data_IF_226750253720
#
_entry.id   IF_226750253720
#
_cell.length_a   1.000
_cell.length_b   1.000
_cell.length_c   1.000
_cell.angle_alpha   90.00
_cell.angle_beta   90.00
_cell.angle_gamma   90.00
#
_symmetry.space_group_name_H-M   'P 1'
#
loop_
_entity.id
_entity.type
_entity.pdbx_description
1 polymer ?
#
# COMPACT_ATOMS: atom_id res chain seq x y z
N UNK A 1 -54.78 -44.15 -12.20
CA UNK A 1 -54.30 -43.04 -11.18
C UNK A 1 -52.39 -43.70 -10.67
N UNK A 2 -51.85 -44.36 -11.62
CA UNK A 2 -50.09 -44.91 -11.28
C UNK A 2 -49.13 -44.12 -12.28
N UNK A 3 -49.36 -43.91 -13.34
CA UNK A 3 -48.84 -42.70 -14.12
C UNK A 3 -48.57 -41.49 -13.76
N UNK A 4 -49.67 -40.65 -13.45
CA UNK A 4 -49.44 -39.31 -13.25
C UNK A 4 -48.36 -38.99 -11.86
N UNK A 5 -48.64 -40.30 -10.73
CA UNK A 5 -47.82 -39.85 -9.57
C UNK A 5 -46.26 -39.83 -9.84
N UNK A 6 -46.27 -41.23 -10.51
CA UNK A 6 -44.75 -41.64 -11.04
C UNK A 6 -43.93 -40.76 -11.68
N UNK A 7 -45.00 -39.87 -13.08
CA UNK A 7 -44.39 -38.56 -13.41
C UNK A 7 -44.12 -37.37 -12.13
N UNK A 8 -44.93 -37.30 -11.14
CA UNK A 8 -44.29 -36.41 -10.16
C UNK A 8 -43.18 -36.67 -9.70
N UNK A 9 -43.26 -37.86 -9.37
CA UNK A 9 -42.27 -38.31 -8.12
C UNK A 9 -40.63 -38.33 -9.44
N UNK A 10 -41.08 -38.23 -10.69
CA UNK A 10 -39.60 -38.44 -11.44
C UNK A 10 -39.49 -36.97 -11.93
N UNK A 11 -39.72 -36.35 -12.28
CA UNK A 11 -40.36 -34.70 -12.17
C UNK A 11 -39.69 -34.03 -10.59
N UNK A 12 -39.13 -34.41 -9.67
CA UNK A 12 -39.21 -34.19 -8.21
C UNK A 12 -37.94 -34.86 -8.73
N UNK A 13 -37.32 -35.87 -8.75
CA UNK A 13 -36.44 -36.41 -8.62
C UNK A 13 -35.34 -35.50 -9.55
N UNK A 14 -35.74 -35.61 -10.32
CA UNK A 14 -34.63 -34.63 -11.59
C UNK A 14 -34.52 -32.84 -10.91
N UNK A 15 -35.77 -32.49 -10.51
CA UNK A 15 -35.22 -31.18 -9.89
C UNK A 15 -34.31 -31.04 -8.75
N UNK A 16 -34.27 -32.30 -7.63
CA UNK A 16 -33.19 -32.54 -6.48
C UNK A 16 -31.83 -32.70 -7.55
N UNK A 17 -31.99 -33.93 -8.30
CA UNK A 17 -30.59 -34.05 -8.86
C UNK A 17 -30.15 -32.75 -9.85
N UNK A 18 -30.54 -31.74 -10.28
CA UNK A 18 -30.34 -29.85 -11.08
C UNK A 18 -29.79 -29.32 -9.54
N UNK A 19 -30.06 -29.48 -8.58
CA UNK A 19 -29.62 -28.37 -7.78
C UNK A 19 -28.81 -29.13 -7.01
N UNK A 20 -28.32 -30.25 -6.99
CA UNK A 20 -27.37 -31.34 -6.47
C UNK A 20 -26.02 -31.07 -7.63
N UNK A 21 -26.02 -30.79 -8.62
CA UNK A 21 -24.79 -30.74 -9.51
C UNK A 21 -24.34 -29.36 -9.39
N UNK A 22 -25.56 -28.45 -9.57
CA UNK A 22 -25.60 -26.63 -9.49
C UNK A 22 -24.56 -26.46 -8.33
N UNK A 23 -25.05 -26.90 -6.62
CA UNK A 23 -24.13 -26.99 -5.41
C UNK A 23 -22.83 -27.17 -5.88
N UNK A 24 -22.65 -28.60 -6.32
CA UNK A 24 -21.63 -28.81 -6.85
C UNK A 24 -20.40 -27.78 -7.65
N UNK A 25 -21.00 -28.41 -8.60
CA UNK A 25 -20.45 -26.99 -9.52
C UNK A 25 -19.84 -25.69 -9.04
N UNK A 26 -20.92 -24.93 -7.75
CA UNK A 26 -20.62 -23.51 -7.19
C UNK A 26 -19.40 -23.88 -6.32
N UNK A 27 -19.57 -25.04 -5.44
CA UNK A 27 -18.43 -25.46 -4.45
C UNK A 27 -17.05 -25.26 -5.00
N UNK A 28 -17.02 -26.38 -6.26
CA UNK A 28 -15.51 -26.26 -7.49
C UNK A 28 -15.25 -25.09 -8.10
N UNK A 29 -15.67 -24.22 -8.31
CA UNK A 29 -15.57 -22.81 -8.39
C UNK A 29 -15.30 -21.84 -7.69
N UNK A 30 -15.76 -22.23 -6.36
CA UNK A 30 -15.05 -21.56 -5.45
C UNK A 30 -13.88 -22.21 -4.85
N UNK A 31 -13.51 -23.46 -4.87
CA UNK A 31 -12.49 -23.64 -4.79
C UNK A 31 -11.26 -23.78 -5.61
N UNK A 32 -11.77 -23.38 -6.66
CA UNK A 32 -10.63 -22.87 -7.88
C UNK A 32 -10.21 -21.56 -7.45
N UNK A 33 -11.24 -20.56 -7.32
CA UNK A 33 -11.06 -19.67 -6.96
C UNK A 33 -9.86 -19.09 -5.61
N UNK A 34 -10.08 -19.69 -4.60
CA UNK A 34 -9.28 -19.92 -3.05
C UNK A 34 -8.17 -21.09 -3.46
N UNK A 35 -8.12 -22.02 -4.46
CA UNK A 35 -6.56 -21.88 -4.77
C UNK A 35 -5.75 -20.86 -5.23
N UNK A 36 -6.25 -20.14 -6.52
CA UNK A 36 -5.93 -19.37 -7.55
C UNK A 36 -5.34 -18.24 -6.36
N UNK A 37 -5.81 -17.69 -5.35
CA UNK A 37 -5.84 -16.78 -4.39
C UNK A 37 -4.44 -17.58 -3.35
N UNK A 38 -4.70 -18.70 -3.17
CA UNK A 38 -3.48 -18.66 -1.97
C UNK A 38 -2.11 -19.24 -2.70
N UNK A 39 -2.37 -19.43 -4.21
CA UNK A 39 -1.18 -19.33 -5.12
C UNK A 39 -0.55 -18.02 -5.52
N UNK A 40 -1.48 -16.69 -5.92
CA UNK A 40 -1.07 -15.54 -5.46
C UNK A 40 -0.35 -14.91 -4.20
N UNK A 41 -0.89 -15.26 -3.37
CA UNK A 41 -0.11 -15.11 -1.84
C UNK A 41 1.20 -15.64 -1.81
N UNK A 42 1.13 -17.03 -2.07
CA UNK A 42 2.71 -17.56 -2.11
C UNK A 42 3.85 -17.13 -3.22
N UNK A 43 3.39 -16.82 -3.97
CA UNK A 43 4.06 -16.07 -5.32
C UNK A 43 4.62 -14.65 -4.83
N UNK A 44 3.27 -14.22 -3.83
CA UNK A 44 3.85 -12.63 -3.42
C UNK A 44 5.19 -12.56 -2.27
N UNK A 45 4.69 -13.77 -1.65
CA UNK A 45 5.73 -14.20 -0.31
C UNK A 45 7.20 -14.59 -1.14
N UNK A 46 6.92 -15.44 -2.09
CA UNK A 46 8.48 -15.92 -2.58
C UNK A 46 9.16 -14.44 -3.16
N UNK A 47 8.67 -13.76 -3.96
CA UNK A 47 9.30 -12.19 -4.45
C UNK A 47 9.62 -11.41 -3.40
N UNK A 48 8.66 -11.20 -2.12
CA UNK A 48 8.92 -10.30 -1.01
C UNK A 48 10.72 -11.18 -0.31
N UNK A 49 10.38 -12.43 -0.43
CA UNK A 49 11.46 -13.03 0.21
C UNK A 49 12.98 -12.89 -0.63
N UNK A 50 12.59 -13.11 -2.01
CA UNK A 50 13.81 -13.04 -3.21
C UNK A 50 13.93 -11.53 -3.37
N UNK A 51 13.29 -10.78 -3.32
CA UNK A 51 13.76 -9.60 -3.54
C UNK A 51 13.87 -8.49 -2.92
N UNK A 52 13.58 -8.39 -1.35
CA UNK A 52 13.17 -7.67 -0.63
C UNK A 52 14.30 -6.84 -0.29
N UNK A 53 15.66 -7.03 -0.37
CA UNK A 53 16.87 -6.45 -0.11
C UNK A 53 16.95 -5.41 -1.20
N UNK A 54 16.62 -5.81 -2.62
CA UNK A 54 17.43 -5.42 -3.93
C UNK A 54 16.73 -3.68 -3.72
N UNK A 55 17.70 -2.45 -3.96
CA UNK A 55 17.57 -1.34 -4.26
C UNK A 55 16.08 -1.05 -5.07
N UNK A 56 15.65 -1.24 -6.20
CA UNK A 56 14.53 -0.99 -6.60
C UNK A 56 13.56 -1.83 -5.58
N UNK A 57 13.63 -2.92 -5.40
CA UNK A 57 12.06 -3.42 -4.69
C UNK A 57 11.75 -2.69 -3.13
N UNK A 58 12.57 -2.37 -2.79
CA UNK A 58 12.75 -1.08 -1.57
C UNK A 58 11.98 -0.68 -1.84
N UNK A 59 12.32 0.85 -3.54
CA UNK A 59 12.10 1.70 -3.23
C UNK A 59 10.60 1.78 -4.24
N UNK A 60 10.30 1.23 -4.59
CA UNK A 60 8.80 0.41 -5.05
C UNK A 60 8.27 0.22 -4.01
N UNK A 61 8.41 -0.82 -3.18
CA UNK A 61 7.34 -0.37 -1.50
C UNK A 61 7.17 0.42 -0.84
N UNK A 62 8.43 1.05 -1.12
CA UNK A 62 8.25 2.64 -0.13
C UNK A 62 7.30 3.36 -0.92
N UNK A 63 7.46 3.59 -2.46
CA UNK A 63 6.69 4.59 -3.37
C UNK A 63 5.42 4.16 -3.11
N UNK A 64 4.63 2.26 -2.94
CA UNK A 64 3.43 2.31 -3.10
C UNK A 64 2.81 2.83 -1.60
N UNK A 65 3.87 2.62 -0.53
CA UNK A 65 3.12 2.71 0.62
C UNK A 65 2.69 4.33 0.71
N UNK A 66 3.12 5.16 0.18
CA UNK A 66 3.67 6.53 0.15
C UNK A 66 2.32 6.88 -1.09
N UNK A 67 2.04 6.77 -1.48
CA UNK A 67 1.25 6.41 -2.95
C UNK A 67 -0.39 5.47 -2.11
N UNK A 68 -0.40 4.92 -1.50
CA UNK A 68 -1.80 4.69 -0.66
C UNK A 68 -2.10 5.45 1.11
N UNK A 69 -0.68 6.12 1.15
CA UNK A 69 -1.47 6.88 2.59
C UNK A 69 -1.13 8.18 2.01
N UNK A 70 -1.29 8.75 0.72
CA UNK A 70 -1.22 9.91 -0.05
C UNK A 70 -2.48 10.91 0.16
N UNK A 71 -3.40 9.42 0.05
CA UNK A 71 -4.98 10.15 0.06
C UNK A 71 -5.64 10.56 1.30
N UNK A 72 -5.01 9.07 2.23
CA UNK A 72 -5.39 9.72 3.81
C UNK A 72 -4.72 11.10 4.29
N UNK A 73 -3.41 11.17 4.20
CA UNK A 73 -2.72 12.73 4.14
C UNK A 73 -3.66 13.43 3.93
N UNK A 74 -4.10 13.41 2.33
CA UNK A 74 -4.51 15.29 1.72
C UNK A 74 -5.44 15.03 2.19
N UNK A 75 -6.65 14.53 2.95
CA UNK A 75 -7.79 13.88 3.65
C UNK A 75 -7.57 14.66 5.03
N UNK A 76 -6.39 14.79 5.77
CA UNK A 76 -5.87 15.19 6.99
C UNK A 76 -6.07 14.33 7.73
N UNK A 77 -6.17 13.21 7.36
CA UNK A 77 -6.43 12.05 8.32
C UNK A 77 -5.26 11.66 9.51
N UNK A 78 -4.19 11.87 8.79
CA UNK A 78 -3.04 11.59 9.42
C UNK A 78 -1.67 13.03 9.89
N UNK A 79 -1.74 13.56 8.55
CA UNK A 79 -1.06 15.32 9.16
C UNK A 79 -1.60 16.46 9.75
N UNK A 80 -3.16 16.02 10.20
CA UNK A 80 -3.43 16.78 11.59
C UNK A 80 -3.85 15.96 12.70
N UNK A 81 -3.47 15.06 12.96
CA UNK A 81 -3.10 14.39 13.99
C UNK A 81 -2.11 15.46 15.09
N UNK A 82 -2.44 15.36 15.95
CA UNK A 82 -1.66 16.21 16.73
C UNK A 82 0.00 15.67 17.52
N UNK A 83 -0.44 14.40 17.47
CA UNK A 83 1.50 13.77 17.68
C UNK A 83 2.27 13.72 16.75
N UNK A 84 1.42 13.76 15.47
CA UNK A 84 1.98 14.16 14.29
C UNK A 84 2.97 14.54 13.71
N UNK A 85 2.04 16.11 14.11
CA UNK A 85 2.63 17.49 14.70
C UNK A 85 3.38 17.74 15.27
N UNK A 86 3.27 17.48 16.32
CA UNK A 86 4.36 17.69 17.23
C UNK A 86 6.07 16.79 16.92
N UNK A 87 5.75 15.45 16.83
CA UNK A 87 7.08 14.56 16.68
C UNK A 87 7.43 15.68 15.09
N UNK A 88 7.08 15.54 14.13
CA UNK A 88 7.10 16.62 13.18
C UNK A 88 7.89 17.70 13.49
N UNK A 89 7.74 18.37 14.27
CA UNK A 89 8.30 19.84 14.67
C UNK A 89 9.11 19.32 15.88
N UNK A 90 9.34 18.68 16.91
CA UNK A 90 10.63 18.16 16.93
C UNK A 90 11.84 17.51 16.73
N UNK A 91 11.69 17.15 15.69
CA UNK A 91 12.69 16.50 14.77
C UNK A 91 13.23 17.70 13.40
N UNK A 92 12.33 19.16 13.80
CA UNK A 92 13.23 20.18 13.24
C UNK A 92 12.50 20.14 11.91
N UNK A 93 11.85 19.23 11.45
CA UNK A 93 10.78 19.07 10.51
C UNK A 93 9.47 19.96 10.23
N UNK A 94 8.88 20.55 9.30
CA UNK A 94 7.54 21.14 9.28
C UNK A 94 6.43 20.43 8.54
N UNK A 95 5.45 20.13 8.93
CA UNK A 95 4.48 19.18 7.85
C UNK A 95 4.03 19.69 6.41
N UNK A 96 4.82 21.08 6.19
CA UNK A 96 4.94 20.91 5.01
C UNK A 96 5.63 20.52 4.39
N UNK A 97 7.07 20.55 4.57
CA UNK A 97 8.23 19.90 4.16
C UNK A 97 8.32 18.24 3.74
N UNK A 98 7.38 17.72 5.00
CA UNK A 98 7.17 16.59 4.30
C UNK A 98 5.66 16.70 3.39
N UNK A 99 4.52 17.34 3.07
CA UNK A 99 3.39 17.14 1.97
C UNK A 99 4.32 17.68 0.48
N UNK A 100 6.09 18.53 0.73
CA UNK A 100 6.67 18.85 -0.19
C UNK A 100 7.51 17.52 -1.17
N UNK A 101 8.43 16.56 0.37
CA UNK A 101 9.18 15.30 -0.17
C UNK A 101 7.99 14.24 -0.57
N UNK A 102 6.73 14.10 -0.23
CA UNK A 102 5.42 13.32 -0.57
C UNK A 102 5.06 13.39 -1.99
N UNK A 103 4.61 14.70 -2.63
CA UNK A 103 4.63 14.89 -3.96
C UNK A 103 5.74 15.14 -4.37
N UNK A 104 6.94 15.02 -4.15
CA UNK A 104 7.57 14.99 -4.97
C UNK A 104 8.48 13.53 -5.50
N UNK A 105 7.77 12.85 -4.31
CA UNK A 105 8.13 11.22 -4.94
C UNK A 105 6.98 10.62 -5.35
N UNK A 106 5.96 10.88 -5.43
CA UNK A 106 4.55 10.81 -6.36
C UNK A 106 5.10 11.69 -7.68
N UNK A 107 5.47 12.40 -8.11
CA UNK A 107 5.78 12.93 -9.27
C UNK A 107 7.04 12.26 -9.90
N UNK A 108 8.29 12.39 -9.09
CA UNK A 108 9.39 11.82 -9.98
C UNK A 108 10.12 10.44 -9.87
N UNK A 109 9.33 9.68 -8.08
CA UNK A 109 10.17 8.51 -7.63
C UNK A 109 10.85 9.10 -6.86
N UNK A 110 10.94 8.00 -6.59
CA UNK A 110 11.85 8.07 -5.11
C UNK A 110 13.63 8.38 -5.18
N UNK A 111 14.23 7.60 -6.37
CA UNK A 111 15.08 7.41 -6.84
C UNK A 111 15.80 8.85 -6.83
N UNK A 112 15.02 10.04 -7.70
CA UNK A 112 15.56 11.07 -7.58
C UNK A 112 15.74 12.50 -6.49
N UNK A 113 16.21 11.52 -5.29
CA UNK A 113 16.51 12.48 -4.20
C UNK A 113 17.04 14.19 -4.28
N UNK A 114 17.87 13.94 -5.27
CA UNK A 114 18.62 15.26 -6.29
C UNK A 114 17.53 16.24 -6.60
N UNK A 115 16.59 15.88 -6.99
CA UNK A 115 15.08 16.90 -7.62
C UNK A 115 14.55 17.18 -6.39
N UNK A 116 14.42 16.09 -5.03
CA UNK A 116 13.71 16.77 -3.84
C UNK A 116 14.25 17.55 -3.42
N UNK A 117 15.89 17.46 -2.57
CA UNK A 117 16.81 18.86 -2.35
C UNK A 117 16.24 19.92 -3.20
N UNK A 118 16.71 19.94 -4.47
CA UNK A 118 16.29 21.14 -5.11
C UNK A 118 14.97 22.06 -5.12
N UNK A 119 13.89 21.03 -4.19
CA UNK A 119 12.66 21.89 -4.83
C UNK A 119 12.93 23.21 -3.10
N UNK A 120 12.66 24.39 -3.39
CA UNK A 120 12.41 25.63 -2.35
C UNK A 120 12.42 25.02 -1.11
N UNK A 121 10.74 24.50 -0.80
CA UNK A 121 10.56 24.45 0.60
C UNK A 121 11.66 23.37 1.26
N UNK A 122 12.32 22.32 0.40
CA UNK A 122 13.39 21.52 1.08
C UNK A 122 14.69 21.66 1.25
N UNK A 123 14.96 22.43 0.44
CA UNK A 123 16.07 23.49 0.04
C UNK A 123 16.49 24.41 1.29
N UNK A 124 15.53 25.42 1.54
CA UNK A 124 15.56 26.38 2.69
C UNK A 124 15.30 25.45 4.22
N UNK A 125 14.33 24.34 4.22
CA UNK A 125 14.48 23.59 5.31
C UNK A 125 15.65 22.54 5.93
N UNK A 126 16.38 22.35 4.94
CA UNK A 126 17.85 21.49 5.12
C UNK A 126 18.97 22.89 5.64
N UNK A 127 19.12 24.02 4.48
CA UNK A 127 20.16 25.15 4.73
C UNK A 127 19.61 26.06 5.92
N UNK A 128 18.44 26.34 5.66
CA UNK A 128 18.33 27.35 6.66
C UNK A 128 17.37 27.14 7.99
N UNK A 129 16.80 26.18 8.04
CA UNK A 129 16.44 26.12 9.69
C UNK A 129 17.18 24.78 10.36
N UNK A 130 17.47 23.81 9.15
CA UNK A 130 19.03 22.46 10.44
C UNK A 130 20.04 22.91 9.86
N UNK A 131 20.87 24.07 9.33
CA UNK A 131 22.08 24.32 8.97
C UNK A 131 22.94 23.15 8.03
N UNK A 132 22.29 22.39 7.00
CA UNK A 132 22.92 21.38 6.36
C UNK A 132 23.06 22.06 4.72
N UNK A 133 23.83 22.26 4.47
CA UNK A 133 24.53 22.90 3.08
C UNK A 133 24.99 22.22 2.17
N UNK A 134 26.32 21.11 2.71
CA UNK A 134 26.26 19.75 2.20
C UNK A 134 25.01 19.10 1.06
N UNK A 135 25.64 18.74 -0.12
CA UNK A 135 24.41 18.04 -0.92
C UNK A 135 24.12 16.76 -0.46
N UNK A 136 24.99 16.06 0.02
CA UNK A 136 25.44 14.64 -0.38
C UNK A 136 24.55 14.40 1.10
N UNK A 137 25.12 15.23 2.54
CA UNK A 137 24.67 15.06 3.28
C UNK A 137 22.75 15.54 3.34
N UNK A 138 22.50 16.46 2.90
CA UNK A 138 21.02 16.75 2.55
C UNK A 138 20.28 15.45 2.20
N UNK A 139 20.83 14.63 0.26
CA UNK A 139 20.19 13.62 0.44
C UNK A 139 20.23 12.48 1.26
N UNK A 140 21.06 12.49 1.79
CA UNK A 140 20.78 11.60 3.23
C UNK A 140 19.76 11.76 4.42
N UNK A 141 19.97 12.79 4.81
CA UNK A 141 18.92 13.48 5.77
C UNK A 141 17.15 13.30 5.10
N UNK A 142 17.33 13.52 3.51
CA UNK A 142 16.08 13.14 2.84
C UNK A 142 15.74 12.25 2.89
N UNK A 143 16.90 10.94 2.96
CA UNK A 143 16.32 9.64 2.88
C UNK A 143 15.95 8.84 4.34
N UNK A 144 16.54 9.13 4.95
CA UNK A 144 16.27 9.06 6.53
C UNK A 144 14.53 9.22 6.98
N UNK A 145 14.67 11.15 6.22
CA UNK A 145 13.12 11.76 6.64
C UNK A 145 11.67 11.06 5.63
N UNK A 146 12.38 10.28 3.98
CA UNK A 146 11.30 9.24 4.16
C UNK A 146 11.20 7.82 4.69
N UNK A 147 12.17 7.70 4.92
CA UNK A 147 11.89 6.40 6.30
C UNK A 147 11.12 6.26 7.34
N UNK A 148 11.28 7.73 7.91
CA UNK A 148 10.04 8.38 8.98
C UNK A 148 8.44 8.37 8.51
N UNK A 149 8.43 9.05 7.65
CA UNK A 149 7.02 9.57 6.77
C UNK A 149 6.61 7.85 6.23
N UNK A 150 7.32 6.86 6.02
CA UNK A 150 7.10 5.71 5.47
C UNK A 150 6.46 4.89 7.03
N UNK A 151 6.98 4.83 7.49
CA UNK A 151 6.82 4.11 9.23
C UNK A 151 5.64 4.53 9.56
N UNK A 152 5.75 5.85 9.60
CA UNK A 152 4.13 6.38 10.33
C UNK A 152 3.28 6.37 9.35
N UNK A 153 3.37 6.63 8.24
CA UNK A 153 2.03 6.05 7.15
C UNK A 153 1.62 4.57 7.41
N UNK A 154 2.59 3.72 7.28
CA UNK A 154 2.22 2.18 7.73
C UNK A 154 1.54 2.08 8.56
N UNK A 155 1.77 2.42 9.71
CA UNK A 155 1.78 2.24 11.33
C UNK A 155 0.37 3.09 11.28
N UNK A 156 0.04 4.12 11.06
CA UNK A 156 -1.50 4.50 11.09
C UNK A 156 -2.42 4.50 10.15
N UNK A 157 -1.66 3.62 8.95
CA UNK A 157 -2.65 3.29 7.96
C UNK A 157 -3.05 1.84 7.75
N UNK A 158 -2.27 1.27 9.06
CA UNK A 158 -1.88 -0.45 9.11
C UNK A 158 -2.25 -1.30 7.76
N UNK A 159 -0.81 -0.82 7.16
CA UNK A 159 -0.31 -1.30 5.92
C UNK A 159 0.77 -2.12 6.12
#
# INVERSE_FOLDING_TARGET
>A
MNEMMKEVEEKEMNKRKIKENMKKEWNERKESGDILMREEERIKEEIETQYSTTPNYQENKIYNIIKEGYQRIKKGEIINEKEYQEETKKCGWSVGSDLTIISMIKKYGICNKKEIYHNPIIQYQLEEINGIRNEECCQKVISERIKYIVELITIKCKL
#
